data_IF_948425783697
#
_entry.id   IF_948425783697
#
_cell.length_a   1.000
_cell.length_b   1.000
_cell.length_c   1.000
_cell.angle_alpha   90.00
_cell.angle_beta   90.00
_cell.angle_gamma   90.00
#
_symmetry.space_group_name_H-M   'P 1'
#
loop_
_entity.id
_entity.type
_entity.pdbx_description
1 polymer ?
#
# COMPACT_ATOMS: atom_id res chain seq x y z
N UNK A 1 -12.91 7.68 9.05
CA UNK A 1 -13.20 8.00 7.57
C UNK A 1 -11.95 9.29 7.11
N UNK A 2 -11.13 8.39 5.86
CA UNK A 2 -10.00 9.04 5.22
C UNK A 2 -9.96 10.25 4.74
N UNK A 3 -8.97 11.63 4.84
CA UNK A 3 -9.24 12.72 4.88
C UNK A 3 -9.00 12.72 2.53
N UNK A 4 -10.04 13.71 2.43
CA UNK A 4 -9.87 13.91 1.06
C UNK A 4 -8.48 14.49 0.18
N UNK A 5 -7.76 13.64 -1.01
CA UNK A 5 -6.31 14.06 -1.46
C UNK A 5 -5.87 13.19 -1.97
N UNK A 6 -4.47 13.29 -2.46
CA UNK A 6 -4.06 12.18 -3.67
C UNK A 6 -3.57 11.15 -2.78
N UNK A 7 -3.27 10.19 -2.93
CA UNK A 7 -2.66 9.03 -2.64
C UNK A 7 -1.60 8.03 -3.20
N UNK A 8 -0.41 7.96 -2.75
CA UNK A 8 0.51 7.21 -3.57
C UNK A 8 -0.21 5.78 -2.99
N UNK A 9 -0.04 4.43 -4.08
CA UNK A 9 -1.00 3.23 -3.36
C UNK A 9 -0.39 2.18 -4.50
N UNK A 10 -0.58 0.83 -3.51
CA UNK A 10 0.06 -0.30 -4.30
C UNK A 10 -0.97 -1.33 -4.18
N UNK A 11 -1.18 -2.60 -4.85
CA UNK A 11 -2.06 -3.60 -4.18
C UNK A 11 -1.01 -4.24 -4.86
N UNK A 12 -1.48 -5.87 -3.63
CA UNK A 12 -0.64 -7.29 -4.04
C UNK A 12 -1.78 -8.12 -3.12
N UNK A 13 -1.21 -9.26 -3.40
CA UNK A 13 -2.02 -10.75 -2.85
C UNK A 13 -0.89 -10.57 -1.86
N UNK A 14 -1.05 -11.34 -0.39
CA UNK A 14 -0.42 -11.25 0.12
C UNK A 14 -0.76 -12.17 1.52
N UNK A 15 -0.01 -13.33 2.31
CA UNK A 15 -0.44 -14.36 3.42
C UNK A 15 0.33 -13.74 4.46
N UNK A 16 0.35 -12.40 4.62
CA UNK A 16 0.78 -11.67 5.60
C UNK A 16 2.31 -11.67 6.34
N UNK A 17 3.36 -12.40 5.81
CA UNK A 17 4.25 -12.62 6.35
C UNK A 17 5.59 -11.97 5.28
N UNK A 18 4.67 -11.57 4.36
CA UNK A 18 5.82 -10.87 3.06
C UNK A 18 5.49 -9.13 3.26
N UNK A 19 4.23 -8.73 3.85
CA UNK A 19 4.12 -7.13 4.07
C UNK A 19 4.94 -6.25 4.03
N UNK A 20 6.15 -6.17 4.86
CA UNK A 20 7.00 -5.24 4.67
C UNK A 20 8.07 -4.90 3.10
N UNK A 21 8.22 -5.56 2.44
CA UNK A 21 8.44 -5.31 0.89
C UNK A 21 7.47 -4.55 0.67
N UNK A 22 6.60 -4.74 0.74
CA UNK A 22 5.35 -4.06 0.10
C UNK A 22 5.84 -1.98 0.74
N UNK A 23 6.12 -2.15 2.10
CA UNK A 23 6.24 -0.87 2.34
C UNK A 23 7.50 0.06 1.59
N UNK A 24 8.65 -1.19 1.46
CA UNK A 24 9.71 -0.53 0.65
C UNK A 24 9.39 -0.20 -0.61
N UNK A 25 9.03 -1.07 -1.23
CA UNK A 25 8.76 -1.00 -3.09
C UNK A 25 7.50 0.49 -2.89
N UNK A 26 6.79 0.88 -2.02
CA UNK A 26 5.91 1.72 -1.99
C UNK A 26 6.72 3.49 -1.54
N UNK A 27 8.07 3.28 -0.88
CA UNK A 27 8.31 4.13 -0.41
C UNK A 27 9.48 4.55 -1.59
N UNK A 28 10.44 3.40 -1.86
CA UNK A 28 10.90 3.72 -2.98
C UNK A 28 10.49 4.75 -4.29
N UNK A 29 8.64 4.19 -4.57
CA UNK A 29 8.59 4.76 -5.64
C UNK A 29 8.37 6.32 -4.86
N UNK A 30 8.26 6.38 -3.69
CA UNK A 30 7.56 7.95 -3.86
C UNK A 30 8.89 8.69 -3.61
N UNK A 31 10.02 8.53 -3.24
CA UNK A 31 11.57 8.74 -3.10
C UNK A 31 11.81 8.87 -4.26
N UNK A 32 11.81 7.79 -5.48
CA UNK A 32 12.56 8.26 -6.71
C UNK A 32 11.51 8.84 -7.71
N UNK A 33 10.70 9.47 -7.10
CA UNK A 33 9.78 10.43 -8.24
C UNK A 33 9.26 11.83 -7.10
N UNK A 34 9.92 11.46 -5.71
CA UNK A 34 10.12 13.08 -5.31
C UNK A 34 8.92 13.22 -5.20
N UNK A 35 8.38 12.52 -4.52
CA UNK A 35 6.88 12.81 -3.53
C UNK A 35 7.07 12.65 -2.27
N UNK A 36 6.33 13.65 -1.81
CA UNK A 36 6.62 13.08 -0.35
C UNK A 36 5.60 13.39 0.21
N UNK A 37 5.50 12.23 1.34
CA UNK A 37 4.39 11.32 2.24
C UNK A 37 3.53 12.52 3.15
N UNK A 38 2.48 12.51 4.10
CA UNK A 38 2.21 13.33 4.58
C UNK A 38 0.98 12.55 5.08
N UNK A 39 1.54 11.61 6.11
CA UNK A 39 0.70 10.91 6.91
C UNK A 39 1.12 9.54 6.99
N UNK A 40 0.06 8.61 7.70
CA UNK A 40 0.49 6.99 7.78
C UNK A 40 0.29 6.31 6.93
N UNK A 41 0.57 4.84 6.66
CA UNK A 41 0.16 4.06 5.71
C UNK A 41 -1.03 3.73 6.34
N UNK A 42 -2.04 3.34 5.27
CA UNK A 42 -3.62 2.80 5.78
C UNK A 42 -3.16 1.44 4.97
N UNK A 43 -3.51 0.23 5.54
CA UNK A 43 -3.77 -0.95 5.10
C UNK A 43 -5.34 -1.27 5.06
N UNK A 44 -5.79 -1.88 3.42
CA UNK A 44 -7.33 -1.96 3.14
C UNK A 44 -7.00 -3.29 2.59
N UNK A 45 -7.47 -3.92 3.63
CA UNK A 45 -7.94 -5.51 3.20
C UNK A 45 -9.48 -5.93 1.99
N UNK A 46 -8.89 -6.24 0.76
CA UNK A 46 -10.38 -6.04 0.41
C UNK A 46 -10.75 -7.63 0.12
N UNK A 47 -9.95 -8.32 -0.42
CA UNK A 47 -10.97 -10.15 -0.71
C UNK A 47 -9.77 -10.99 0.02
N UNK A 48 -10.10 -11.90 1.05
CA UNK A 48 -9.47 -13.57 1.00
C UNK A 48 -9.80 -14.13 -0.02
N UNK A 49 -8.53 -15.11 -0.34
CA UNK A 49 -8.79 -16.00 -1.63
C UNK A 49 -7.58 -17.41 -0.64
N UNK A 50 -8.20 -18.45 -1.48
CA UNK A 50 -7.47 -19.79 -1.29
C UNK A 50 -6.85 -20.21 -2.66
N UNK A 51 -5.79 -19.94 -2.54
CA UNK A 51 -4.89 -20.44 -3.84
C UNK A 51 -3.79 -21.85 -3.45
N UNK A 52 -4.39 -22.44 -4.12
CA UNK A 52 -3.52 -24.02 -4.27
C UNK A 52 -3.27 -24.42 -2.92
N UNK A 53 -4.36 -24.01 -2.19
CA UNK A 53 -4.33 -24.55 -0.47
C UNK A 53 -4.11 -23.79 0.54
N UNK A 54 -3.45 -22.32 -0.28
CA UNK A 54 -2.54 -21.12 0.69
C UNK A 54 -4.19 -20.77 0.96
N UNK A 55 -4.40 -19.57 2.13
CA UNK A 55 -4.54 -18.63 2.32
C UNK A 55 -3.68 -17.10 1.50
N UNK A 56 -4.72 -16.74 0.95
CA UNK A 56 -4.12 -15.00 0.59
C UNK A 56 -5.09 -14.27 0.58
N UNK A 57 -4.48 -13.03 1.10
CA UNK A 57 -5.36 -11.76 0.78
C UNK A 57 -4.89 -10.94 -0.12
N UNK A 58 -6.09 -10.30 -1.12
CA UNK A 58 -5.50 -8.90 -1.80
C UNK A 58 -5.82 -7.59 -0.47
N UNK A 59 -4.73 -6.98 -0.74
CA UNK A 59 -4.63 -5.74 0.47
C UNK A 59 -4.19 -4.43 -0.46
N UNK A 60 -4.54 -3.71 -0.20
CA UNK A 60 -3.93 -2.25 -0.36
C UNK A 60 -3.40 -1.51 0.20
N UNK A 61 -2.20 -1.06 0.29
CA UNK A 61 -1.40 -0.06 1.01
C UNK A 61 -1.53 1.08 0.29
N UNK A 62 -1.37 2.02 1.04
CA UNK A 62 -1.43 3.27 0.93
C UNK A 62 -1.15 4.37 1.85
N UNK A 63 -0.20 5.72 0.64
CA UNK A 63 0.00 6.87 2.06
C UNK A 63 -0.35 7.74 0.99
N UNK A 64 -0.96 8.89 2.21
CA UNK A 64 -1.01 10.40 1.34
C UNK A 64 0.45 10.71 0.68
N UNK A 65 -0.20 12.01 -0.37
CA UNK A 65 1.30 12.70 -0.58
C UNK A 65 1.10 14.06 -0.64
N UNK A 66 1.64 14.74 -0.46
CA UNK A 66 1.61 16.38 -0.55
C UNK A 66 1.12 16.48 -1.82
N UNK A 67 -0.05 17.29 -1.93
CA UNK A 67 0.01 17.93 -3.56
C UNK A 67 1.15 18.05 -4.26
N UNK A 68 2.11 17.65 -5.36
CA UNK A 68 2.57 17.87 -6.44
C UNK A 68 1.93 19.76 -6.34
N UNK A 69 3.22 20.29 -5.99
CA UNK A 69 3.23 22.32 -6.54
C UNK A 69 3.32 22.06 -8.11
#
# INVERSE_FOLDING_TARGET
>A
MQPAGVYACIIFDDNVHQKAKYYAILMAFLHDNGYEPCGDFIEEWIIPRLQDGSESTLIKLKIKIANPS
#
